data_IF_166860863903
#
_entry.id   IF_166860863903
#
_cell.length_a   1.000
_cell.length_b   1.000
_cell.length_c   1.000
_cell.angle_alpha   90.00
_cell.angle_beta   90.00
_cell.angle_gamma   90.00
#
_symmetry.space_group_name_H-M   'P 1'
#
loop_
_entity.id
_entity.type
_entity.pdbx_description
1 polymer ?
#
# COMPACT_ATOMS: atom_id res chain seq x y z
N UNK A 1 -19.88 -6.89 -10.18
CA UNK A 1 -20.20 -6.21 -9.24
C UNK A 1 -21.36 -5.82 -8.95
N UNK A 2 -22.34 -5.35 -8.30
CA UNK A 2 -23.17 -4.88 -7.76
C UNK A 2 -23.01 -3.53 -7.08
N UNK A 3 -23.83 -2.65 -8.11
CA UNK A 3 -24.05 -1.49 -8.21
C UNK A 3 -24.33 -0.66 -6.81
N UNK A 4 -23.65 0.70 -5.74
CA UNK A 4 -23.90 1.08 -5.29
C UNK A 4 -24.50 2.24 -5.23
N UNK A 5 -25.60 2.64 -4.20
CA UNK A 5 -26.04 4.03 -3.80
C UNK A 5 -24.68 5.35 -3.87
N UNK A 6 -24.59 6.13 -4.65
CA UNK A 6 -23.64 6.93 -4.57
C UNK A 6 -24.31 8.69 -4.05
N UNK A 7 -24.27 9.20 -3.70
CA UNK A 7 -24.73 10.28 -3.27
C UNK A 7 -24.12 11.60 -2.62
N UNK A 8 -23.99 13.04 -3.74
CA UNK A 8 -23.28 13.93 -3.65
C UNK A 8 -24.30 14.96 -2.96
N UNK A 9 -24.82 15.63 -2.06
CA UNK A 9 -25.78 16.49 -1.50
C UNK A 9 -25.38 17.78 -0.96
N UNK A 10 -24.36 18.60 -1.22
CA UNK A 10 -23.67 19.97 -1.11
C UNK A 10 -25.17 20.49 -1.21
N UNK A 11 -25.05 21.31 0.14
CA UNK A 11 -26.42 22.51 0.23
C UNK A 11 -25.39 24.12 -0.43
N UNK A 12 -24.47 23.81 -0.56
CA UNK A 12 -23.38 25.30 -0.62
C UNK A 12 -23.22 24.75 -2.67
N UNK A 13 -23.04 23.95 -3.13
CA UNK A 13 -23.36 23.58 -4.52
C UNK A 13 -24.40 23.43 -5.17
N UNK A 14 -25.39 23.27 -4.74
CA UNK A 14 -27.20 23.14 -4.89
C UNK A 14 -26.84 24.81 -4.96
N UNK A 15 -26.99 25.44 -3.83
CA UNK A 15 -27.62 26.96 -3.89
C UNK A 15 -26.77 27.66 -5.14
N UNK A 16 -25.34 27.69 -5.43
CA UNK A 16 -24.67 28.29 -6.09
C UNK A 16 -24.71 27.66 -7.67
N UNK A 17 -25.06 26.31 -8.10
CA UNK A 17 -25.53 26.26 -9.15
C UNK A 17 -26.83 26.69 -10.18
N UNK A 18 -27.75 27.59 -9.00
CA UNK A 18 -28.77 27.71 -9.53
C UNK A 18 -28.48 29.36 -9.81
N UNK A 19 -27.48 29.72 -9.53
CA UNK A 19 -26.80 30.80 -10.26
C UNK A 19 -26.45 31.38 -11.39
N UNK A 20 -27.53 31.26 -12.76
CA UNK A 20 -27.27 30.51 -13.93
C UNK A 20 -26.71 31.86 -14.86
N UNK A 21 -26.51 33.10 -14.23
CA UNK A 21 -25.77 33.91 -14.96
C UNK A 21 -24.02 33.80 -15.34
N UNK A 22 -23.74 33.60 -16.13
CA UNK A 22 -22.66 33.70 -17.09
C UNK A 22 -21.88 31.66 -17.09
N UNK A 23 -20.83 31.82 -18.01
CA UNK A 23 -20.19 30.82 -18.54
C UNK A 23 -18.39 31.12 -18.44
N UNK A 24 -18.10 31.64 -17.41
CA UNK A 24 -16.56 32.59 -17.51
C UNK A 24 -15.38 31.42 -16.84
N UNK A 25 -15.50 30.34 -16.40
CA UNK A 25 -15.10 29.09 -15.97
C UNK A 25 -15.02 27.98 -16.78
N UNK A 26 -14.11 27.33 -16.86
CA UNK A 26 -14.51 25.84 -17.41
C UNK A 26 -13.16 24.70 -16.47
N UNK A 27 -14.05 23.76 -16.24
CA UNK A 27 -12.92 22.35 -15.67
C UNK A 27 -12.74 21.59 -17.45
N UNK A 28 -11.81 21.47 -17.35
CA UNK A 28 -11.08 20.51 -18.00
C UNK A 28 -10.43 19.30 -17.81
N UNK A 29 -11.37 18.21 -18.11
CA UNK A 29 -10.95 16.91 -17.57
C UNK A 29 -10.73 15.73 -18.50
N UNK A 30 -9.44 15.41 -18.49
CA UNK A 30 -9.07 14.85 -19.91
C UNK A 30 -9.12 14.81 -21.37
N UNK A 31 -9.58 16.26 -21.44
CA UNK A 31 -10.18 16.81 -22.70
C UNK A 31 -11.79 17.21 -22.48
N UNK A 32 -12.45 16.92 -21.75
CA UNK A 32 -13.57 16.81 -21.68
C UNK A 32 -13.92 18.48 -20.81
N UNK A 33 -15.09 19.17 -21.86
CA UNK A 33 -15.14 20.36 -21.16
C UNK A 33 -16.08 20.72 -20.35
N UNK A 34 -16.12 21.35 -19.25
CA UNK A 34 -17.30 21.13 -17.97
C UNK A 34 -17.21 23.37 -17.75
N UNK A 35 -18.28 23.68 -18.57
CA UNK A 35 -18.40 25.40 -18.29
C UNK A 35 -19.20 25.68 -16.89
N UNK A 36 -19.20 26.57 -16.05
CA UNK A 36 -19.56 27.02 -14.87
C UNK A 36 -19.35 28.46 -14.85
N UNK A 37 -19.49 29.44 -13.76
CA UNK A 37 -19.48 30.81 -13.23
C UNK A 37 -17.76 30.35 -12.32
N UNK A 38 -17.05 31.26 -12.30
CA UNK A 38 -15.88 31.02 -11.51
C UNK A 38 -16.64 30.95 -9.91
N UNK A 39 -17.81 31.85 -9.78
CA UNK A 39 -18.31 31.64 -8.76
C UNK A 39 -18.48 30.71 -8.24
N UNK A 40 -19.46 29.34 -8.30
CA UNK A 40 -19.60 28.26 -8.35
C UNK A 40 -18.38 27.96 -8.79
N UNK A 41 -17.70 27.47 -9.46
CA UNK A 41 -15.93 26.56 -9.33
C UNK A 41 -15.53 26.38 -8.12
N UNK A 42 -15.55 28.03 -7.66
CA UNK A 42 -14.65 28.19 -6.56
C UNK A 42 -15.41 27.59 -5.28
N UNK A 43 -16.81 27.33 -5.18
CA UNK A 43 -17.64 26.39 -4.37
C UNK A 43 -17.22 25.18 -4.44
N UNK A 44 -17.25 24.28 -5.90
CA UNK A 44 -17.04 22.79 -6.19
C UNK A 44 -15.65 22.64 -5.86
N UNK A 45 -14.73 23.64 -6.11
CA UNK A 45 -13.42 22.80 -5.80
C UNK A 45 -12.30 24.54 -4.54
N UNK A 46 -11.72 23.66 -3.75
CA UNK A 46 -10.51 24.48 -3.10
C UNK A 46 -9.84 24.98 -4.11
N UNK A 47 -9.18 23.93 -4.86
CA UNK A 47 -7.96 24.31 -5.72
C UNK A 47 -8.42 25.52 -6.61
N UNK A 48 -9.77 25.62 -7.69
CA UNK A 48 -9.96 26.54 -8.11
C UNK A 48 -9.97 27.79 -7.25
N UNK A 49 -10.74 28.05 -5.89
CA UNK A 49 -10.86 29.35 -4.91
C UNK A 49 -9.56 29.91 -4.47
N UNK A 50 -8.47 28.86 -4.32
CA UNK A 50 -7.16 29.16 -4.12
C UNK A 50 -6.77 29.85 -5.03
N UNK A 51 -6.77 28.83 -6.46
CA UNK A 51 -6.23 30.01 -7.98
C UNK A 51 -6.68 31.08 -8.13
N UNK A 52 -8.19 31.43 -7.98
CA UNK A 52 -8.62 32.71 -8.54
C UNK A 52 -8.90 33.89 -7.12
N UNK A 53 -8.35 33.22 -5.91
CA UNK A 53 -7.63 34.36 -4.86
C UNK A 53 -6.03 34.58 -5.43
N UNK A 54 -5.60 34.15 -5.96
CA UNK A 54 -4.13 34.39 -6.55
C UNK A 54 -4.15 35.31 -8.12
N UNK A 55 -5.01 34.68 -9.05
CA UNK A 55 -4.78 35.27 -10.41
C UNK A 55 -6.60 34.78 -10.71
N UNK A 56 -7.20 35.94 -10.58
CA UNK A 56 -8.90 36.76 -10.73
C UNK A 56 -9.07 36.52 -12.09
N UNK A 57 -8.38 36.26 -13.02
CA UNK A 57 -8.73 36.32 -14.13
C UNK A 57 -8.39 34.46 -15.06
N UNK A 58 -8.31 33.82 -14.06
CA UNK A 58 -8.01 32.22 -14.45
C UNK A 58 -9.47 31.70 -15.03
N UNK A 59 -9.28 31.33 -16.31
CA UNK A 59 -10.49 30.67 -16.64
C UNK A 59 -11.51 29.61 -17.23
N UNK A 60 -9.71 28.37 -16.79
CA UNK A 60 -9.83 27.55 -17.16
C UNK A 60 -8.77 26.59 -15.92
N UNK A 61 -9.03 25.37 -15.58
CA UNK A 61 -8.23 24.49 -15.13
C UNK A 61 -8.35 23.29 -16.03
N UNK A 62 -7.03 22.81 -16.00
CA UNK A 62 -6.95 21.24 -16.71
C UNK A 62 -6.74 20.33 -15.72
N UNK A 63 -7.13 19.47 -15.74
CA UNK A 63 -7.15 18.45 -14.89
C UNK A 63 -6.88 17.02 -15.67
N UNK A 64 -5.74 15.93 -15.81
CA UNK A 64 -5.37 14.89 -15.92
C UNK A 64 -5.50 13.76 -14.79
N UNK A 65 -6.77 12.78 -15.32
CA UNK A 65 -7.11 11.65 -14.27
C UNK A 65 -6.22 10.34 -14.64
N UNK A 66 -5.42 9.76 -14.37
CA UNK A 66 -5.26 8.56 -15.07
C UNK A 66 -6.09 7.38 -14.92
N UNK A 67 -6.69 6.87 -15.94
CA UNK A 67 -7.19 5.83 -16.27
C UNK A 67 -6.53 4.77 -16.14
N UNK A 68 -6.57 4.13 -15.57
CA UNK A 68 -5.55 2.82 -15.58
C UNK A 68 -5.85 1.79 -16.64
N UNK A 69 -4.80 1.58 -17.34
CA UNK A 69 -4.71 0.81 -18.44
C UNK A 69 -5.15 -0.87 -18.61
N UNK A 70 -5.13 -1.08 -17.14
CA UNK A 70 -4.87 -2.61 -17.51
C UNK A 70 -6.46 -3.20 -17.44
N UNK A 71 -7.31 -2.98 -17.73
CA UNK A 71 -8.89 -3.23 -18.27
C UNK A 71 -9.10 -2.05 -19.21
N UNK A 72 -8.87 -1.84 -20.47
CA UNK A 72 -9.38 -0.65 -21.03
C UNK A 72 -10.91 -0.55 -21.40
N UNK A 73 -11.57 -1.83 -22.04
CA UNK A 73 -13.28 -1.66 -22.04
C UNK A 73 -13.56 -1.04 -20.82
N UNK A 74 -13.54 -1.75 -19.12
CA UNK A 74 -14.43 -1.61 -18.35
C UNK A 74 -14.30 0.18 -17.88
N UNK A 75 -12.31 0.10 -18.10
CA UNK A 75 -12.26 1.45 -17.62
C UNK A 75 -12.62 2.65 -17.87
N UNK A 76 -12.92 2.62 -19.43
CA UNK A 76 -13.20 3.88 -20.38
C UNK A 76 -15.49 3.88 -19.98
N UNK A 77 -15.83 3.01 -19.24
CA UNK A 77 -17.26 2.98 -19.23
C UNK A 77 -17.36 3.88 -17.88
N UNK A 78 -16.62 3.19 -17.30
CA UNK A 78 -16.28 3.83 -15.32
C UNK A 78 -16.14 5.16 -15.45
N UNK A 79 -15.06 5.23 -16.18
CA UNK A 79 -14.70 7.02 -16.55
C UNK A 79 -16.29 7.58 -17.47
N UNK A 80 -16.60 7.35 -18.43
CA UNK A 80 -17.63 8.10 -18.99
C UNK A 80 -18.88 8.23 -17.77
N UNK A 81 -19.22 7.30 -17.06
CA UNK A 81 -20.02 7.48 -15.67
C UNK A 81 -19.84 8.73 -14.93
N UNK A 82 -17.88 8.42 -14.51
CA UNK A 82 -17.83 9.27 -13.86
C UNK A 82 -17.73 10.85 -14.08
N UNK A 83 -17.51 11.39 -15.67
CA UNK A 83 -17.62 12.45 -16.56
C UNK A 83 -19.33 12.91 -16.34
N UNK A 84 -20.09 11.56 -16.29
CA UNK A 84 -21.24 11.74 -16.44
C UNK A 84 -21.61 12.73 -15.50
N UNK A 85 -21.23 11.86 -14.05
CA UNK A 85 -21.73 12.31 -12.94
C UNK A 85 -21.00 13.51 -11.99
N UNK A 86 -19.71 13.87 -12.75
CA UNK A 86 -19.62 15.40 -12.56
C UNK A 86 -19.91 16.42 -13.18
N UNK A 87 -20.64 16.22 -14.62
CA UNK A 87 -21.27 17.26 -15.25
C UNK A 87 -23.06 17.28 -14.56
N UNK A 88 -23.26 16.51 -14.38
CA UNK A 88 -24.21 16.24 -13.28
C UNK A 88 -24.14 17.60 -11.90
N UNK A 89 -23.33 16.74 -11.46
CA UNK A 89 -23.25 17.95 -10.36
C UNK A 89 -22.04 19.50 -10.70
N UNK A 90 -21.63 19.28 -11.03
CA UNK A 90 -21.47 20.98 -11.60
C UNK A 90 -22.75 21.55 -12.24
N UNK A 91 -23.79 21.31 -13.07
CA UNK A 91 -24.91 21.70 -13.19
C UNK A 91 -26.01 21.74 -12.12
N UNK A 92 -25.80 21.06 -11.50
CA UNK A 92 -27.48 20.77 -10.44
C UNK A 92 -26.47 20.98 -8.92
N UNK A 93 -25.38 20.96 -9.17
CA UNK A 93 -24.77 20.82 -7.21
C UNK A 93 -25.28 19.74 -6.67
N UNK A 94 -25.71 18.57 -7.23
CA UNK A 94 -26.17 17.59 -6.66
C UNK A 94 -26.37 16.21 -7.81
N UNK A 95 -26.32 15.13 -7.19
CA UNK A 95 -25.62 14.02 -7.44
C UNK A 95 -26.77 12.89 -6.70
N UNK A 96 -27.46 11.92 -7.06
CA UNK A 96 -27.56 10.37 -6.71
C UNK A 96 -27.82 9.49 -7.57
N UNK A 97 -27.55 8.31 -7.55
CA UNK A 97 -27.33 6.94 -8.75
C UNK A 97 -26.85 5.98 -7.99
N UNK A 98 -26.73 4.95 -8.25
CA UNK A 98 -26.08 3.84 -8.42
C UNK A 98 -24.90 3.62 -9.53
N UNK A 99 -23.75 3.15 -8.93
CA UNK A 99 -22.38 3.05 -9.29
C UNK A 99 -21.59 1.96 -8.67
N UNK A 100 -20.88 1.62 -9.82
CA UNK A 100 -19.68 0.92 -9.16
C UNK A 100 -18.35 1.37 -8.62
N UNK A 101 -17.82 0.64 -8.17
CA UNK A 101 -16.20 0.81 -7.15
C UNK A 101 -15.71 1.45 -8.07
N UNK A 102 -15.34 1.53 -9.24
CA UNK A 102 -14.16 1.67 -10.17
C UNK A 102 -14.60 3.13 -10.19
N UNK A 103 -16.23 3.41 -10.71
CA UNK A 103 -16.72 4.53 -11.08
C UNK A 103 -16.57 5.25 -9.80
N UNK A 104 -16.40 5.03 -8.78
CA UNK A 104 -16.00 5.52 -7.36
C UNK A 104 -15.22 6.19 -7.45
N UNK A 105 -14.00 5.29 -7.62
CA UNK A 105 -12.72 5.50 -7.12
C UNK A 105 -12.65 6.62 -8.44
N UNK A 106 -12.46 7.04 -9.39
CA UNK A 106 -12.61 8.19 -10.54
C UNK A 106 -12.90 9.36 -10.14
N UNK A 107 -13.96 9.49 -9.04
CA UNK A 107 -14.63 10.41 -8.51
C UNK A 107 -14.14 10.91 -7.31
N UNK A 108 -13.14 10.06 -6.78
CA UNK A 108 -12.50 9.96 -5.67
C UNK A 108 -11.13 11.06 -5.92
N UNK A 109 -10.71 10.78 -7.09
CA UNK A 109 -9.49 11.03 -7.52
C UNK A 109 -9.56 12.06 -8.09
N UNK A 110 -11.09 12.56 -8.80
CA UNK A 110 -11.58 13.83 -9.09
C UNK A 110 -11.64 15.15 -7.88
N UNK A 111 -12.07 13.84 -6.63
CA UNK A 111 -12.15 14.97 -5.30
C UNK A 111 -10.97 15.38 -4.64
N UNK A 112 -9.49 14.44 -4.91
CA UNK A 112 -8.53 14.78 -4.65
C UNK A 112 -8.28 15.93 -5.56
N UNK A 113 -7.74 16.17 -6.48
CA UNK A 113 -7.34 16.95 -7.02
C UNK A 113 -8.01 18.69 -7.19
N UNK A 114 -9.36 17.89 -6.78
CA UNK A 114 -10.55 19.25 -6.33
C UNK A 114 -10.44 20.04 -5.29
N UNK A 115 -9.60 18.85 -4.76
CA UNK A 115 -9.88 19.38 -2.78
C UNK A 115 -11.85 19.53 -2.69
N UNK A 116 -12.26 18.47 -3.16
CA UNK A 116 -13.83 18.19 -2.76
C UNK A 116 -13.86 16.83 -2.07
N UNK A 117 -14.36 17.61 -0.57
CA UNK A 117 -14.75 16.59 0.32
C UNK A 117 -16.07 15.61 0.28
N UNK A 118 -16.65 16.19 -0.23
CA UNK A 118 -18.41 15.80 -0.94
C UNK A 118 -17.73 14.34 -1.59
N UNK A 119 -17.01 14.37 -2.38
CA UNK A 119 -16.22 13.47 -3.31
C UNK A 119 -15.80 12.43 -2.58
N UNK A 120 -14.46 12.98 -2.06
CA UNK A 120 -13.76 12.31 -1.10
C UNK A 120 -14.28 11.42 0.26
N UNK A 121 -15.81 12.25 0.82
CA UNK A 121 -16.22 11.45 1.58
C UNK A 121 -17.25 10.29 1.34
N UNK A 122 -17.86 10.14 0.22
CA UNK A 122 -18.55 9.38 -0.27
C UNK A 122 -17.51 7.78 -0.70
N UNK A 123 -16.71 8.26 -1.32
CA UNK A 123 -15.72 6.92 -1.96
C UNK A 123 -15.73 6.30 -0.29
N UNK A 124 -15.14 6.83 0.91
CA UNK A 124 -14.63 6.24 2.03
C UNK A 124 -16.26 5.80 2.55
N UNK A 125 -17.21 5.82 2.73
CA UNK A 125 -18.45 5.76 3.07
C UNK A 125 -18.89 4.50 2.29
N UNK A 126 -18.82 4.42 0.56
CA UNK A 126 -18.90 3.34 -0.12
C UNK A 126 -18.26 2.20 0.64
N UNK A 127 -16.65 2.41 0.04
CA UNK A 127 -15.77 1.34 0.97
C UNK A 127 -16.37 0.52 2.18
N UNK A 128 -16.18 1.83 3.39
CA UNK A 128 -16.33 1.01 4.36
C UNK A 128 -18.03 0.32 4.86
N UNK A 129 -18.65 0.27 3.70
CA UNK A 129 -20.17 -0.72 3.67
C UNK A 129 -20.15 -1.06 3.27
N UNK A 130 -18.84 -1.80 2.21
CA UNK A 130 -18.86 -3.42 1.36
C UNK A 130 -18.13 -4.10 1.71
N UNK A 131 -19.03 -5.23 1.62
CA UNK A 131 -17.73 -6.46 2.55
C UNK A 131 -16.40 -6.87 1.36
N UNK A 132 -15.43 -7.39 1.64
CA UNK A 132 -13.90 -7.69 0.72
C UNK A 132 -14.87 -8.49 0.74
N UNK A 133 -14.35 -8.96 -0.75
CA UNK A 133 -14.50 -10.30 -1.71
C UNK A 133 -12.98 -10.85 -2.34
N UNK A 134 -12.80 -11.78 -3.11
CA UNK A 134 -12.13 -11.98 -3.62
C UNK A 134 -12.44 -11.19 -5.04
N UNK A 135 -13.47 -10.68 -6.03
CA UNK A 135 -13.53 -9.82 -6.59
C UNK A 135 -13.84 -8.28 -6.32
N UNK A 136 -13.24 -8.14 -5.32
CA UNK A 136 -12.61 -6.54 -4.74
C UNK A 136 -11.98 -5.97 -4.16
N UNK A 137 -10.97 -7.38 -3.62
CA UNK A 137 -9.80 -7.26 -2.85
C UNK A 137 -9.22 -6.07 -3.50
N UNK A 138 -9.02 -6.05 -5.04
CA UNK A 138 -7.82 -5.10 -5.50
C UNK A 138 -8.28 -3.52 -5.37
N UNK A 139 -9.63 -2.95 -5.59
CA UNK A 139 -9.79 -1.56 -5.09
C UNK A 139 -10.35 -1.36 -3.91
N UNK A 140 -10.15 -2.57 -2.23
CA UNK A 140 -10.12 -2.47 -1.45
C UNK A 140 -8.22 -2.20 -0.81
N UNK A 141 -7.24 -3.02 -1.60
CA UNK A 141 -6.05 -2.36 -0.99
C UNK A 141 -5.53 -1.35 -1.99
N UNK A 142 -5.84 -1.17 -2.78
CA UNK A 142 -5.77 0.72 -3.49
C UNK A 142 -6.22 1.50 -2.97
N UNK A 143 -7.57 1.82 -2.35
CA UNK A 143 -8.10 2.46 -1.16
C UNK A 143 -7.40 2.72 -0.22
N UNK A 144 -7.34 1.47 0.67
CA UNK A 144 -5.96 1.56 1.69
C UNK A 144 -4.91 2.25 1.42
N UNK A 145 -4.00 2.20 0.30
CA UNK A 145 -2.93 2.49 -0.01
C UNK A 145 -3.13 4.13 -0.42
N UNK A 146 -3.96 5.08 -1.17
CA UNK A 146 -4.61 5.88 -1.51
C UNK A 146 -4.70 6.53 -0.35
N UNK A 147 -5.41 6.25 0.89
CA UNK A 147 -6.20 6.83 1.90
C UNK A 147 -5.00 6.80 3.01
N UNK A 148 -4.69 5.69 2.83
CA UNK A 148 -3.81 5.42 4.43
C UNK A 148 -5.11 4.53 5.66
N UNK A 149 -6.17 4.26 5.35
CA UNK A 149 -6.86 3.75 5.83
C UNK A 149 -6.66 2.43 5.81
N UNK A 150 -6.12 1.89 6.80
CA UNK A 150 -5.38 0.08 6.34
C UNK A 150 -6.39 -0.67 7.30
N UNK A 151 -7.11 -0.26 8.69
CA UNK A 151 -7.90 -1.23 9.26
C UNK A 151 -8.61 -2.45 8.76
N UNK A 152 -9.89 -2.65 7.85
CA UNK A 152 -10.58 -3.07 7.14
C UNK A 152 -9.81 -4.14 6.38
N UNK A 153 -9.12 -3.69 5.16
CA UNK A 153 -8.27 -4.26 4.49
C UNK A 153 -6.91 -5.24 4.80
N UNK A 154 -6.49 -4.31 5.94
CA UNK A 154 -5.65 -5.52 6.60
C UNK A 154 -6.12 -6.72 7.63
N UNK A 155 -6.91 -6.66 8.33
CA UNK A 155 -7.93 -7.57 9.24
C UNK A 155 -8.44 -8.26 8.08
N UNK A 156 -8.75 -8.44 7.14
CA UNK A 156 -9.52 -9.05 6.01
C UNK A 156 -8.16 -9.80 5.39
N UNK A 157 -7.22 -9.24 4.67
CA UNK A 157 -5.98 -10.04 4.22
C UNK A 157 -5.14 -10.82 5.55
N UNK A 158 -5.03 -10.33 6.65
CA UNK A 158 -4.55 -11.32 7.55
C UNK A 158 -5.71 -12.65 7.82
N UNK A 159 -6.63 -12.30 8.07
CA UNK A 159 -7.51 -13.24 8.41
C UNK A 159 -7.77 -14.77 7.13
N UNK A 160 -7.17 -14.29 6.08
CA UNK A 160 -6.87 -14.75 4.62
C UNK A 160 -5.57 -15.49 4.18
N UNK A 161 -4.68 -15.17 5.16
CA UNK A 161 -2.98 -15.25 4.54
C UNK A 161 -3.19 -16.61 3.44
N UNK A 162 -2.84 -17.73 4.20
CA UNK A 162 -2.47 -18.87 3.93
C UNK A 162 -3.53 -19.69 2.89
N UNK A 163 -4.70 -19.03 3.41
CA UNK A 163 -6.20 -19.46 2.05
C UNK A 163 -5.81 -18.91 0.79
N UNK A 164 -5.42 -17.27 0.72
CA UNK A 164 -5.01 -16.75 -0.95
C UNK A 164 -3.66 -17.58 -1.18
N UNK A 165 -3.04 -17.71 0.16
CA UNK A 165 -1.22 -18.10 -0.66
C UNK A 165 -0.70 -16.91 -0.73
N UNK A 166 0.73 -16.86 0.08
CA UNK A 166 1.52 -16.03 -0.21
C UNK A 166 1.92 -15.15 -1.69
N UNK A 167 2.57 -16.16 -2.28
CA UNK A 167 2.64 -15.81 -3.58
C UNK A 167 1.36 -15.18 -4.44
N UNK A 168 0.48 -15.43 -3.96
CA UNK A 168 -1.02 -14.84 -5.06
C UNK A 168 -1.43 -13.35 -4.40
N UNK A 169 -1.22 -13.45 -2.86
CA UNK A 169 -0.50 -12.27 -2.33
C UNK A 169 -0.15 -11.25 -2.73
N UNK A 170 1.27 -11.42 -3.02
CA UNK A 170 2.22 -10.37 -3.56
C UNK A 170 1.70 -10.14 -5.20
N UNK A 171 1.62 -10.83 -5.91
CA UNK A 171 1.53 -10.53 -7.14
C UNK A 171 -0.01 -9.93 -6.85
N UNK A 172 -1.09 -9.87 -6.55
CA UNK A 172 -2.04 -9.40 -5.92
C UNK A 172 -1.84 -7.78 -5.67
N UNK A 173 -0.77 -7.63 -4.66
CA UNK A 173 -0.09 -6.30 -3.97
C UNK A 173 0.38 -5.53 -5.46
N UNK A 174 1.37 -6.60 -5.73
CA UNK A 174 2.64 -5.43 -7.21
C UNK A 174 1.47 -5.38 -8.42
N UNK A 175 0.46 -6.06 -8.79
CA UNK A 175 -0.91 -5.29 -9.69
C UNK A 175 -1.27 -4.26 -9.21
N UNK A 176 -1.45 -3.91 -8.46
CA UNK A 176 -2.10 -2.47 -7.47
C UNK A 176 -0.90 -1.32 -7.16
N UNK A 177 0.42 -2.09 -7.17
CA UNK A 177 1.73 -1.00 -6.58
C UNK A 177 1.94 -0.25 -8.28
N UNK A 178 1.33 -1.02 -9.53
CA UNK A 178 1.72 -0.50 -10.70
C UNK A 178 0.86 0.05 -10.99
N UNK A 179 -0.62 0.02 -10.41
CA UNK A 179 -1.83 0.80 -10.39
C UNK A 179 -1.81 2.22 -10.11
N UNK A 180 -1.19 2.61 -9.40
CA UNK A 180 -1.14 3.61 -8.07
C UNK A 180 0.48 4.91 -8.43
N UNK A 181 -0.10 5.66 -9.11
CA UNK A 181 0.91 6.78 -9.23
C UNK A 181 1.21 7.55 -8.25
N UNK A 182 2.80 7.94 -8.30
CA UNK A 182 3.06 9.00 -7.54
C UNK A 182 2.51 10.21 -7.13
N UNK A 183 1.58 10.66 -7.68
CA UNK A 183 0.98 12.29 -7.41
C UNK A 183 0.19 11.93 -6.63
N UNK A 184 -0.28 10.99 -5.85
CA UNK A 184 -1.14 10.98 -4.76
C UNK A 184 -0.62 10.68 -3.39
N UNK A 185 0.78 10.62 -3.18
CA UNK A 185 1.73 10.85 -2.31
C UNK A 185 2.96 11.81 -2.23
N UNK A 186 2.25 12.83 -1.08
CA UNK A 186 3.36 13.57 -0.54
C UNK A 186 4.72 13.21 0.00
N UNK A 187 4.85 11.61 0.65
CA UNK A 187 5.40 10.90 0.75
C UNK A 187 6.13 9.67 0.42
N UNK A 188 7.18 9.05 0.90
CA UNK A 188 7.63 8.40 -0.18
C UNK A 188 6.40 6.25 -0.13
N UNK A 189 6.32 6.20 -1.15
CA UNK A 189 5.41 5.73 -1.71
C UNK A 189 6.08 3.85 -0.81
N UNK A 190 7.04 4.01 -0.90
CA UNK A 190 7.74 2.82 -0.28
C UNK A 190 7.55 2.91 0.97
N UNK A 191 7.47 3.51 2.04
CA UNK A 191 7.28 3.49 3.16
C UNK A 191 5.47 3.46 3.46
N UNK A 192 4.85 3.77 2.86
CA UNK A 192 3.31 3.33 2.57
C UNK A 192 3.24 1.87 2.43
N UNK A 193 3.47 1.53 1.42
CA UNK A 193 4.15 -0.43 1.15
C UNK A 193 4.19 -0.77 2.52
N UNK A 194 5.34 -0.71 2.82
CA UNK A 194 6.19 -1.58 4.22
C UNK A 194 5.32 -1.26 5.36
N UNK A 195 4.76 0.05 5.47
CA UNK A 195 3.53 -0.07 6.39
C UNK A 195 2.31 -0.87 6.33
N UNK A 196 1.58 -0.88 5.30
CA UNK A 196 0.63 -1.46 4.85
C UNK A 196 0.66 -2.87 5.39
N UNK A 197 2.07 -3.47 4.80
CA UNK A 197 2.47 -5.07 4.71
C UNK A 197 2.53 -5.16 6.45
N UNK A 198 3.07 -4.12 6.93
CA UNK A 198 3.56 -4.31 8.41
C UNK A 198 1.96 -4.23 9.14
N UNK A 199 1.22 -3.24 8.75
CA UNK A 199 -0.39 -3.87 9.41
C UNK A 199 -0.95 -5.10 9.19
N UNK A 200 -0.52 -5.53 8.08
CA UNK A 200 -1.25 -6.84 7.81
C UNK A 200 -0.67 -7.70 9.31
N UNK A 201 0.93 -8.10 8.97
CA UNK A 201 1.50 -9.12 9.67
C UNK A 201 1.26 -8.83 10.96
N UNK A 202 0.94 -7.38 11.77
CA UNK A 202 0.78 -7.41 12.83
C UNK A 202 -0.75 -6.91 13.50
N UNK A 203 -1.44 -7.61 12.63
CA UNK A 203 -3.27 -7.66 12.80
C UNK A 203 -3.77 -8.44 13.79
N UNK A 204 -4.69 -8.56 14.70
CA UNK A 204 -4.71 -9.71 15.53
C UNK A 204 -5.72 -10.87 15.22
N UNK A 205 -6.18 -10.52 13.70
CA UNK A 205 -6.74 -11.44 13.10
C UNK A 205 -5.95 -12.88 12.41
N UNK A 206 -4.15 -12.00 11.97
CA UNK A 206 -3.40 -12.61 11.58
C UNK A 206 -4.10 -14.64 11.31
N UNK A 207 -4.61 -15.43 10.51
CA UNK A 207 -4.67 -16.59 10.33
C UNK A 207 -3.60 -17.49 9.64
N UNK A 208 -2.96 -18.30 10.01
CA UNK A 208 -2.09 -19.10 8.85
C UNK A 208 -1.95 -20.93 9.52
N UNK A 209 -2.08 -21.38 8.71
CA UNK A 209 -1.65 -22.88 9.00
C UNK A 209 -0.37 -23.11 9.44
N UNK A 210 0.29 -22.34 8.90
CA UNK A 210 1.63 -22.68 9.60
C UNK A 210 2.55 -21.50 9.26
N UNK A 211 3.43 -21.60 10.40
CA UNK A 211 4.51 -20.23 10.33
C UNK A 211 5.19 -19.90 9.17
N UNK A 212 5.48 -21.05 8.65
CA UNK A 212 6.00 -21.23 7.28
C UNK A 212 5.41 -19.89 6.05
N UNK A 213 4.09 -19.54 5.88
CA UNK A 213 3.04 -18.86 5.34
C UNK A 213 3.77 -17.81 5.00
N UNK A 214 4.21 -17.19 6.39
CA UNK A 214 4.52 -15.89 6.95
C UNK A 214 5.64 -15.83 6.36
N UNK A 215 6.72 -16.72 7.03
CA UNK A 215 7.99 -16.81 5.82
C UNK A 215 8.20 -16.41 4.54
N UNK A 216 7.17 -17.08 4.14
CA UNK A 216 7.35 -17.09 2.87
C UNK A 216 6.78 -15.91 2.24
N UNK A 217 5.30 -15.77 2.73
CA UNK A 217 5.23 -14.19 2.03
C UNK A 217 5.89 -12.60 2.27
N UNK A 218 6.54 -12.73 3.55
CA UNK A 218 7.89 -11.84 3.93
C UNK A 218 8.63 -11.88 2.47
N UNK A 219 9.35 -12.90 2.31
CA UNK A 219 10.17 -13.56 1.46
C UNK A 219 9.95 -13.42 -0.24
N UNK A 220 8.73 -13.78 -0.22
CA UNK A 220 7.99 -13.45 -1.79
C UNK A 220 7.82 -11.63 -1.74
N UNK A 221 7.49 -11.05 -0.90
CA UNK A 221 7.16 -9.78 -0.56
C UNK A 221 8.38 -9.11 -1.11
N UNK A 222 9.62 -9.46 0.14
CA UNK A 222 10.76 -8.40 -0.63
C UNK A 222 11.48 -9.25 -1.81
N UNK A 223 11.29 -10.30 -2.60
CA UNK A 223 11.52 -10.89 -3.71
C UNK A 223 10.97 -9.51 -4.89
N UNK A 224 9.76 -9.41 -4.89
CA UNK A 224 8.54 -9.05 -5.64
C UNK A 224 9.09 -6.98 -5.96
N UNK A 225 9.64 -6.32 -4.90
CA UNK A 225 8.84 -5.48 -4.60
C UNK A 225 10.85 -4.72 -4.37
N UNK A 226 11.64 -5.93 -3.99
CA UNK A 226 13.17 -5.10 -4.31
C UNK A 226 13.51 -4.60 -5.59
N UNK A 227 13.21 -4.98 -6.73
CA UNK A 227 13.43 -4.59 -8.06
C UNK A 227 13.61 -3.04 -8.34
N UNK A 228 11.68 -2.60 -7.59
CA UNK A 228 10.83 -1.86 -8.00
C UNK A 228 10.98 -0.90 -6.85
N UNK A 229 11.27 -1.24 -5.80
CA UNK A 229 11.25 -0.18 -4.50
C UNK A 229 13.12 0.53 -4.31
N UNK A 230 13.27 1.33 -4.25
CA UNK A 230 14.44 2.20 -3.75
C UNK A 230 14.80 1.49 -2.52
N UNK A 231 15.04 -0.06 -2.30
CA UNK A 231 15.27 -0.77 -1.52
C UNK A 231 16.61 -1.01 -0.94
N UNK A 232 17.58 0.15 -1.04
CA UNK A 232 18.49 0.57 -0.65
C UNK A 232 19.12 0.73 0.93
N UNK A 233 17.73 0.53 1.27
CA UNK A 233 17.70 0.12 2.92
C UNK A 233 17.53 -0.98 3.26
N UNK A 234 18.62 -1.42 4.21
CA UNK A 234 18.20 -3.33 4.74
C UNK A 234 17.33 -2.75 6.08
N UNK A 235 16.87 -1.72 6.58
CA UNK A 235 16.56 -1.23 7.16
C UNK A 235 14.89 -1.58 7.04
N UNK A 236 14.27 -1.78 5.96
CA UNK A 236 12.82 -1.54 5.88
C UNK A 236 12.68 -2.97 5.83
N UNK A 237 13.63 -3.98 5.18
CA UNK A 237 13.93 -5.46 5.01
C UNK A 237 13.47 -6.17 6.71
N UNK A 238 14.40 -5.40 7.46
CA UNK A 238 14.57 -5.86 8.96
C UNK A 238 13.66 -5.41 9.63
N UNK A 239 12.54 -4.50 9.43
CA UNK A 239 10.94 -4.50 9.98
C UNK A 239 9.90 -5.68 9.65
N UNK A 240 10.43 -6.29 8.60
CA UNK A 240 9.38 -6.71 7.81
C UNK A 240 9.91 -8.44 8.66
N UNK A 241 11.17 -8.34 8.58
CA UNK A 241 11.33 -10.13 9.03
C UNK A 241 11.34 -9.82 10.93
N UNK A 242 10.97 -9.05 11.61
CA UNK A 242 11.12 -8.48 12.61
C UNK A 242 9.25 -10.19 13.55
N UNK A 243 8.45 -10.03 12.01
CA UNK A 243 7.39 -10.63 11.77
C UNK A 243 7.15 -12.35 12.15
N UNK A 244 8.07 -12.65 11.62
CA UNK A 244 8.73 -14.00 11.48
C UNK A 244 8.95 -14.87 12.14
N UNK A 245 8.40 -15.64 12.67
CA UNK A 245 8.91 -16.58 14.52
C UNK A 245 9.27 -17.95 13.73
N UNK A 246 11.03 -17.62 13.47
CA UNK A 246 11.61 -18.88 13.21
C UNK A 246 12.01 -20.14 14.02
N UNK A 247 11.40 -19.72 15.51
CA UNK A 247 11.05 -20.83 16.05
C UNK A 247 9.81 -21.98 16.21
N UNK A 248 8.54 -21.84 15.17
CA UNK A 248 7.50 -22.38 14.45
C UNK A 248 7.81 -22.82 12.97
N UNK A 249 8.79 -21.76 12.49
CA UNK A 249 9.29 -22.86 10.51
C UNK A 249 10.14 -23.73 11.22
N UNK A 250 9.63 -24.54 9.76
CA UNK A 250 10.14 -25.66 9.56
C UNK A 250 11.85 -25.62 8.82
N UNK A 251 12.41 -26.32 8.95
CA UNK A 251 14.20 -26.54 8.57
C UNK A 251 14.21 -26.46 7.30
N UNK A 252 13.29 -26.38 6.36
CA UNK A 252 13.11 -25.65 4.92
C UNK A 252 12.74 -25.08 4.73
N UNK A 253 12.04 -24.06 5.13
CA UNK A 253 11.88 -22.71 4.76
C UNK A 253 12.95 -21.75 5.62
N UNK A 254 13.43 -22.61 6.86
CA UNK A 254 14.54 -21.14 7.09
C UNK A 254 15.70 -21.19 6.69
N UNK A 255 16.37 -22.77 5.87
CA UNK A 255 17.21 -22.68 4.67
C UNK A 255 17.09 -21.60 3.77
N UNK A 256 16.45 -21.92 2.79
CA UNK A 256 15.13 -20.99 2.02
C UNK A 256 15.44 -19.01 2.49
N UNK A 257 15.04 -19.02 3.71
CA UNK A 257 15.56 -17.52 4.32
C UNK A 257 16.82 -17.70 4.21
N UNK A 258 17.76 -18.19 4.64
CA UNK A 258 19.01 -17.99 5.13
C UNK A 258 19.35 -17.87 3.34
N UNK A 259 19.39 -18.67 2.62
CA UNK A 259 19.87 -18.95 1.60
C UNK A 259 19.14 -17.25 0.54
N UNK A 260 17.87 -16.67 0.87
CA UNK A 260 17.53 -15.71 0.03
C UNK A 260 18.44 -14.72 1.11
N UNK A 261 18.38 -14.40 2.29
CA UNK A 261 18.87 -13.15 3.00
C UNK A 261 20.61 -13.04 2.46
N UNK A 262 21.07 -14.24 2.92
CA UNK A 262 22.51 -14.51 1.78
C UNK A 262 22.58 -13.96 0.55
N UNK A 263 21.32 -14.25 -0.26
CA UNK A 263 21.89 -13.33 -1.64
C UNK A 263 21.70 -11.82 -1.76
N UNK A 264 20.48 -11.25 -1.17
CA UNK A 264 20.72 -9.68 -0.41
C UNK A 264 21.67 -9.03 -0.03
N UNK A 265 22.60 -9.66 0.44
CA UNK A 265 23.68 -8.70 1.38
C UNK A 265 24.29 -9.21 0.22
N UNK A 266 24.99 -10.27 -0.49
CA UNK A 266 25.80 -10.36 -1.10
C UNK A 266 25.72 -9.16 -2.40
N UNK A 267 24.60 -9.25 -2.80
CA UNK A 267 24.33 -7.68 -4.12
C UNK A 267 24.75 -6.45 -3.88
N UNK A 268 24.46 -6.11 -2.03
CA UNK A 268 24.95 -4.92 -1.29
C UNK A 268 26.37 -4.80 -1.78
N UNK A 269 27.50 -5.66 -1.54
CA UNK A 269 28.53 -6.02 -1.18
C UNK A 269 28.98 -5.83 -2.67
N UNK A 270 28.15 -6.76 -3.53
CA UNK A 270 28.49 -6.37 -5.37
C UNK A 270 28.67 -4.68 -5.59
N UNK A 271 27.36 -4.06 -4.85
CA UNK A 271 27.46 -2.95 -5.69
C UNK A 271 28.23 -1.54 -4.83
N UNK A 272 28.93 -1.80 -3.75
CA UNK A 272 29.76 -1.61 -3.06
C UNK A 272 31.10 -1.66 -3.43
N UNK A 273 31.65 -2.75 -4.12
CA UNK A 273 33.15 -3.25 -4.61
C UNK A 273 32.98 -2.59 -6.27
N UNK A 274 32.29 -2.28 -6.87
CA UNK A 274 31.94 -1.74 -8.10
C UNK A 274 32.77 0.26 -8.22
N UNK A 275 32.13 0.49 -6.64
CA UNK A 275 32.73 1.52 -6.37
C UNK A 275 34.38 1.51 -6.05
N UNK A 276 35.02 0.41 -5.05
CA UNK A 276 36.31 0.24 -4.89
C UNK A 276 36.52 -0.79 -5.40
N UNK A 277 37.55 -0.84 -6.40
CA UNK A 277 38.06 -2.24 -6.76
C UNK A 277 39.72 -2.36 -5.52
N UNK A 278 38.61 -3.75 -4.63
CA UNK A 278 40.04 -4.39 -4.16
C UNK A 278 39.04 -5.84 -3.82
N UNK A 279 40.06 -6.50 -4.92
CA UNK A 279 40.08 -7.93 -5.12
C UNK A 279 40.22 -8.39 -3.50
N UNK A 280 39.14 -9.91 -3.13
CA UNK A 280 39.09 -11.02 -2.37
C UNK A 280 37.92 -10.32 -1.20
N UNK A 281 36.73 -11.45 -1.89
CA UNK A 281 36.64 -12.63 -0.41
C UNK A 281 35.12 -13.50 -0.75
N UNK A 282 35.74 -14.23 -0.78
CA UNK A 282 34.67 -15.68 -0.74
C UNK A 282 33.75 -15.63 0.38
N UNK A 283 33.08 -14.82 0.74
CA UNK A 283 31.89 -14.30 1.96
C UNK A 283 31.38 -16.12 2.01
N UNK A 284 32.11 -16.14 3.05
CA UNK A 284 31.38 -17.08 4.06
C UNK A 284 30.22 -17.22 4.21
N UNK A 285 29.83 -18.43 4.68
CA UNK A 285 28.05 -18.54 5.34
C UNK A 285 28.05 -17.48 6.68
N UNK A 286 29.45 -17.74 7.35
CA UNK A 286 29.69 -17.88 8.85
C UNK A 286 29.49 -16.24 8.98
N UNK A 287 30.11 -15.23 7.80
CA UNK A 287 30.06 -13.98 7.77
C UNK A 287 28.88 -13.26 7.82
N UNK A 288 27.86 -14.01 6.95
CA UNK A 288 26.86 -13.88 6.76
C UNK A 288 25.56 -14.34 8.26
N UNK A 289 25.93 -15.28 8.96
CA UNK A 289 25.27 -15.38 10.08
C UNK A 289 25.80 -14.62 11.06
N UNK A 290 27.13 -13.71 11.09
CA UNK A 290 27.79 -13.03 12.09
C UNK A 290 27.12 -11.66 11.82
N UNK A 291 26.65 -11.80 11.01
CA UNK A 291 26.22 -9.83 10.24
C UNK A 291 24.80 -10.14 10.49
N UNK A 292 24.04 -10.92 10.29
CA UNK A 292 22.50 -11.42 10.93
C UNK A 292 22.74 -11.22 12.46
N UNK A 293 22.99 -11.76 12.71
CA UNK A 293 23.19 -11.58 14.85
C UNK A 293 24.00 -10.58 15.06
N UNK A 294 25.14 -10.01 14.15
CA UNK A 294 25.48 -8.65 14.48
C UNK A 294 24.41 -7.41 14.30
N UNK A 295 23.98 -7.15 13.13
CA UNK A 295 22.24 -6.57 12.95
C UNK A 295 21.33 -6.46 14.35
N UNK A 296 21.03 -7.65 14.34
CA UNK A 296 19.77 -7.97 14.75
C UNK A 296 20.55 -7.61 16.64
N UNK A 297 21.75 -7.88 17.12
CA UNK A 297 22.20 -7.52 18.28
C UNK A 297 22.48 -6.06 18.45
N UNK A 298 22.29 -5.72 17.82
CA UNK A 298 22.60 -4.15 17.63
C UNK A 298 21.96 -3.05 18.32
N UNK A 299 20.62 -3.95 17.45
CA UNK A 299 19.18 -3.28 18.10
C UNK A 299 18.91 -3.46 19.54
N UNK A 300 19.35 -4.91 20.25
CA UNK A 300 19.17 -4.83 21.32
C UNK A 300 20.47 -5.15 22.10
N UNK A 301 20.60 -3.87 23.06
CA UNK A 301 21.67 -3.58 24.05
C UNK A 301 22.37 -5.35 24.63
N UNK A 302 22.93 -5.72 24.43
CA UNK A 302 23.75 -6.72 25.07
C UNK A 302 25.53 -7.50 24.30
N UNK A 303 26.14 -7.26 25.60
CA UNK A 303 27.06 -6.79 25.47
C UNK A 303 28.40 -8.02 25.50
N UNK A 304 28.18 -9.20 25.35
CA UNK A 304 28.73 -10.27 25.68
C UNK A 304 29.00 -11.32 24.09
N UNK A 305 30.23 -11.28 23.73
CA UNK A 305 30.58 -11.66 22.38
C UNK A 305 31.49 -12.68 21.95
N UNK A 306 31.78 -13.32 23.32
CA UNK A 306 32.42 -14.22 23.50
C UNK A 306 32.69 -15.62 22.46
N UNK A 307 31.47 -16.09 22.34
CA UNK A 307 31.27 -17.47 21.79
C UNK A 307 31.00 -17.63 20.31
N UNK A 308 31.00 -16.59 19.40
CA UNK A 308 30.87 -16.86 17.78
C UNK A 308 31.72 -17.61 17.26
N UNK A 309 33.11 -18.13 17.56
CA UNK A 309 34.07 -18.64 16.47
C UNK A 309 34.08 -19.92 16.24
N UNK A 310 33.38 -20.82 16.95
CA UNK A 310 32.49 -22.03 16.21
C UNK A 310 31.36 -22.07 15.85
N UNK A 311 31.25 -21.89 14.77
CA UNK A 311 29.79 -22.19 14.01
C UNK A 311 29.87 -22.88 12.57
N UNK A 312 29.65 -24.06 13.11
CA UNK A 312 29.72 -24.74 11.36
C UNK A 312 28.09 -25.06 10.83
N UNK A 313 28.17 -25.49 9.61
CA UNK A 313 27.19 -25.18 8.63
C UNK A 313 26.23 -26.06 9.38
N UNK A 314 24.37 -25.74 8.69
CA UNK A 314 23.44 -26.26 8.46
C UNK A 314 22.82 -26.39 10.06
N UNK A 315 22.86 -27.54 10.82
CA UNK A 315 22.19 -27.92 11.85
C UNK A 315 22.31 -27.08 13.38
N UNK A 316 23.60 -27.09 13.92
CA UNK A 316 23.44 -25.78 14.66
C UNK A 316 23.20 -24.40 14.52
N UNK A 317 23.37 -24.04 13.28
CA UNK A 317 23.34 -22.54 12.94
C UNK A 317 21.26 -22.41 12.81
N UNK A 318 20.98 -23.10 12.37
CA UNK A 318 19.00 -23.08 12.58
C UNK A 318 18.86 -23.41 14.18
N UNK A 319 19.53 -23.87 14.91
CA UNK A 319 19.25 -24.62 16.60
C UNK A 319 19.56 -22.86 16.97
N UNK A 320 20.85 -22.20 17.11
CA UNK A 320 20.92 -21.00 17.38
C UNK A 320 20.52 -20.04 17.26
N UNK A 321 19.52 -20.04 16.05
CA UNK A 321 18.28 -18.98 15.65
C UNK A 321 17.03 -18.93 16.34
N UNK A 322 16.57 -20.54 16.63
CA UNK A 322 15.40 -21.13 16.82
C UNK A 322 15.69 -20.21 18.53
N UNK A 323 16.85 -21.14 19.44
CA UNK A 323 17.39 -20.27 20.33
C UNK A 323 17.03 -19.18 20.69
N UNK A 324 17.89 -17.91 19.98
CA UNK A 324 18.19 -16.90 20.33
C UNK A 324 16.68 -15.99 20.07
N UNK A 325 15.80 -16.12 19.51
CA UNK A 325 14.35 -15.73 19.13
C UNK A 325 13.33 -16.08 20.08
N UNK A 326 13.43 -17.35 20.86
CA UNK A 326 12.49 -17.87 21.98
C UNK A 326 13.23 -16.87 23.23
N UNK A 327 14.30 -16.51 23.01
CA UNK A 327 14.56 -15.51 24.35
C UNK A 327 14.50 -14.08 24.05
N UNK A 328 14.12 -13.59 23.40
CA UNK A 328 14.08 -11.72 23.03
C UNK A 328 12.54 -11.14 23.21
N UNK A 329 11.54 -12.51 23.27
CA UNK A 329 10.05 -12.52 23.63
C UNK A 329 9.81 -11.18 24.48
N UNK A 330 10.36 -10.40 25.07
CA UNK A 330 10.15 -9.83 26.69
C UNK A 330 9.19 -8.28 26.20
N UNK A 331 9.40 -7.91 24.80
CA UNK A 331 9.38 -6.43 24.22
C UNK A 331 7.71 -6.84 23.32
N UNK A 332 7.64 -7.95 22.58
CA UNK A 332 6.75 -8.03 21.44
C UNK A 332 5.25 -8.31 22.25
N UNK A 333 4.25 -7.50 21.50
CA UNK A 333 2.73 -7.04 22.48
C UNK A 333 2.39 -8.41 22.40
N UNK A 334 2.43 -9.05 23.40
CA UNK A 334 1.66 -10.38 23.71
C UNK A 334 0.40 -10.44 23.48
N UNK A 335 -0.09 -10.94 21.82
CA UNK A 335 -1.02 -11.65 21.05
C UNK A 335 -1.43 -12.68 21.83
N UNK A 336 -2.74 -12.52 22.74
CA UNK A 336 -2.73 -13.48 23.16
C UNK A 336 -3.52 -14.70 22.74
N UNK A 337 -2.64 -16.13 23.06
CA UNK A 337 -3.03 -17.25 22.05
C UNK A 337 -4.85 -17.22 22.57
N UNK A 338 -5.49 -17.03 20.87
CA UNK A 338 -6.22 -17.77 20.43
C UNK A 338 -6.09 -19.07 20.37
N UNK A 339 -6.82 -19.76 21.60
CA UNK A 339 -6.78 -21.07 21.26
C UNK A 339 -6.29 -21.95 20.49
N UNK A 340 -5.09 -22.16 20.10
CA UNK A 340 -4.47 -22.81 18.82
C UNK A 340 -5.00 -24.78 19.37
N UNK A 341 -6.58 -25.08 18.93
CA UNK A 341 -6.72 -26.23 18.63
C UNK A 341 -6.33 -27.22 18.16
N UNK A 342 -6.23 -28.56 18.75
CA UNK A 342 -5.36 -29.59 17.90
C UNK A 342 -5.92 -30.41 16.84
#
# INVERSE_FOLDING_TARGET
MSDFKFVVNSQYCRNSSLVKYGSDFCFIINGHRFYTTQSHAAVLSETVRNILITDNSAQEINIDININNNNQNTNIESFKKAINIFSKFVQEGYFSGNIDIETSEIIYDLGVLLKNEDFISQYKFIISSIFISESNIESFIRYSLKTRDFKKTCSFIASHISLIGPSKLCLLIESVYHSIESLYFNENIDDIFVDFISCILSDEHVFVYKEDDICDFVISFIKTFSPLLSFSEISKCDKLIKFIRFEFCTNEIISCFISFYSSIINSFDKKITKENKSDNIIQNENEIFTHLFQTLLVTSKITDIKQLDKISTTNENIRLIKNYWAHDNIGCPKVRLAQRSI
#
